data_IF_247191053526
#
_entry.id   IF_247191053526
#
_cell.length_a   1.000
_cell.length_b   1.000
_cell.length_c   1.000
_cell.angle_alpha   90.00
_cell.angle_beta   90.00
_cell.angle_gamma   90.00
#
_symmetry.space_group_name_H-M   'P 1'
#
loop_
_entity.id
_entity.type
_entity.pdbx_description
1 polymer ?
#
# COMPACT_ATOMS: atom_id res chain seq x y z
N UNK A 1 -12.24 -6.71 -18.49
CA UNK A 1 -11.96 -5.31 -18.20
C UNK A 1 -10.46 -5.36 -17.04
N UNK A 2 -9.62 -4.65 -17.63
CA UNK A 2 -8.43 -4.50 -16.46
C UNK A 2 -8.76 -3.28 -15.33
N UNK A 3 -9.27 -3.86 -14.28
CA UNK A 3 -9.35 -2.99 -13.13
C UNK A 3 -8.60 -3.01 -11.75
N UNK A 4 -7.72 -2.64 -11.80
CA UNK A 4 -6.75 -2.50 -10.68
C UNK A 4 -6.42 -3.99 -9.68
N UNK A 5 -5.74 -5.02 -9.99
CA UNK A 5 -5.56 -6.30 -9.72
C UNK A 5 -4.84 -6.48 -8.38
N UNK A 6 -4.64 -5.32 -8.21
CA UNK A 6 -3.07 -5.48 -7.33
C UNK A 6 -3.80 -4.74 -5.60
N UNK A 7 -4.33 -3.59 -5.51
CA UNK A 7 -5.60 -2.81 -4.52
C UNK A 7 -6.46 -3.30 -3.58
N UNK A 8 -6.37 -3.73 -2.67
CA UNK A 8 -7.75 -4.12 -2.04
C UNK A 8 -8.63 -3.02 -1.16
N UNK A 9 -9.20 -2.43 -2.36
CA UNK A 9 -10.01 -1.55 -1.92
C UNK A 9 -11.03 -1.61 -0.43
N UNK A 10 -10.82 -2.59 -0.11
CA UNK A 10 -11.41 -3.15 1.66
C UNK A 10 -10.85 -3.15 3.04
N UNK A 11 -9.23 -2.72 2.40
CA UNK A 11 -7.97 -2.51 3.27
C UNK A 11 -7.78 -1.38 3.40
N UNK A 12 -7.16 -1.09 4.11
CA UNK A 12 -6.27 -0.16 4.68
C UNK A 12 -4.75 -0.31 4.00
N UNK A 13 -4.36 1.17 3.79
CA UNK A 13 -2.98 1.34 3.16
C UNK A 13 -1.98 0.28 3.98
N UNK A 14 -1.94 0.12 5.41
CA UNK A 14 -0.89 -0.75 5.95
C UNK A 14 -1.23 -1.83 5.63
N UNK A 15 -2.39 -2.69 5.79
CA UNK A 15 -2.81 -3.77 5.37
C UNK A 15 -2.44 -4.41 3.92
N UNK A 16 -2.68 -3.24 3.00
CA UNK A 16 -2.60 -3.67 1.29
C UNK A 16 -1.22 -3.61 1.82
N UNK A 17 0.05 -2.73 1.82
CA UNK A 17 1.18 -3.11 2.01
C UNK A 17 1.73 -4.53 2.15
N UNK A 18 1.37 -4.41 4.02
CA UNK A 18 1.89 -5.73 3.79
C UNK A 18 1.49 -7.06 3.38
N UNK A 19 0.34 -6.83 2.51
CA UNK A 19 -0.38 -7.97 1.80
C UNK A 19 1.06 -8.30 0.62
N UNK A 20 0.85 -7.33 -0.10
CA UNK A 20 2.47 -7.22 -1.49
C UNK A 20 4.16 -7.62 -0.47
N UNK A 21 3.94 -7.20 0.75
CA UNK A 21 5.14 -7.59 1.84
C UNK A 21 5.08 -9.15 2.30
N UNK A 22 4.60 -9.48 2.21
CA UNK A 22 4.40 -11.17 2.75
C UNK A 22 5.26 -11.68 2.33
N UNK A 23 5.81 -11.78 0.97
CA UNK A 23 6.33 -13.46 0.16
C UNK A 23 8.32 -12.21 1.02
N UNK A 24 8.20 -11.49 1.61
CA UNK A 24 9.54 -11.37 2.23
C UNK A 24 9.27 -11.51 3.77
N UNK A 25 8.91 -12.50 4.46
CA UNK A 25 8.97 -12.72 5.79
C UNK A 25 9.78 -12.21 7.17
N UNK A 26 11.19 -11.96 6.77
CA UNK A 26 11.63 -11.49 7.82
C UNK A 26 12.13 -9.72 7.46
N UNK A 27 11.42 -8.86 6.63
CA UNK A 27 11.77 -7.73 6.28
C UNK A 27 10.63 -6.96 6.43
N UNK A 28 9.56 -7.57 6.24
CA UNK A 28 8.17 -6.74 6.17
C UNK A 28 8.35 -4.98 6.65
N UNK A 29 8.41 -5.05 7.99
CA UNK A 29 8.49 -3.42 8.36
C UNK A 29 9.28 -2.75 7.79
N UNK A 30 10.58 -3.23 7.76
CA UNK A 30 11.94 -2.73 6.68
C UNK A 30 11.01 -1.80 5.71
N UNK A 31 10.13 -2.82 5.19
CA UNK A 31 9.99 -2.48 3.43
C UNK A 31 9.25 -1.24 3.64
N UNK A 32 7.67 -1.84 4.74
CA UNK A 32 6.84 -0.57 4.30
C UNK A 32 7.52 0.79 5.49
N UNK A 33 8.46 1.02 5.55
CA UNK A 33 8.92 2.07 6.26
C UNK A 33 9.66 2.79 5.17
N UNK A 34 10.46 1.78 4.03
CA UNK A 34 11.21 2.63 2.59
C UNK A 34 9.86 2.99 1.80
N UNK A 35 9.06 2.23 1.85
CA UNK A 35 7.96 2.91 1.43
C UNK A 35 6.87 4.05 1.81
N UNK A 36 6.88 4.14 2.94
CA UNK A 36 6.53 5.26 3.78
C UNK A 36 7.93 5.85 3.86
N UNK A 37 8.93 6.39 3.73
CA UNK A 37 9.94 6.80 2.93
C UNK A 37 10.19 7.56 1.75
N UNK A 38 9.51 7.19 0.67
CA UNK A 38 9.46 7.14 -0.73
C UNK A 38 7.50 8.37 -0.87
N UNK A 39 6.99 7.60 -0.42
CA UNK A 39 5.34 7.86 -0.77
C UNK A 39 4.88 8.40 1.29
N UNK A 40 5.65 9.36 1.87
CA UNK A 40 4.76 10.05 3.06
C UNK A 40 3.31 10.17 3.09
N UNK A 41 2.47 10.34 1.91
CA UNK A 41 1.41 10.45 2.20
C UNK A 41 0.47 8.91 2.38
N UNK A 42 1.41 7.92 2.36
CA UNK A 42 0.82 6.76 2.54
C UNK A 42 1.02 6.62 4.25
N UNK A 43 1.87 6.81 4.66
CA UNK A 43 2.45 7.27 5.93
C UNK A 43 1.24 7.85 6.96
N UNK A 44 0.76 9.24 6.17
CA UNK A 44 -0.14 9.63 6.96
C UNK A 44 -1.59 9.23 6.92
N UNK A 45 -1.78 8.28 5.64
CA UNK A 45 -3.16 7.65 5.79
C UNK A 45 -3.19 6.21 5.78
N UNK A 46 -2.16 5.51 6.55
CA UNK A 46 -2.19 4.75 6.81
C UNK A 46 -3.20 3.34 7.43
N UNK A 47 -3.98 4.06 7.85
CA UNK A 47 -5.52 3.79 8.69
C UNK A 47 -6.57 3.91 7.68
N UNK A 48 -6.26 4.83 6.65
CA UNK A 48 -7.36 4.54 5.65
C UNK A 48 -7.98 3.66 4.92
N UNK A 49 -8.65 3.73 4.49
CA UNK A 49 -9.28 2.77 3.45
C UNK A 49 -8.67 3.20 2.04
N UNK A 50 -8.07 2.30 1.08
CA UNK A 50 -7.40 2.38 0.01
C UNK A 50 -8.52 2.94 -0.85
N UNK A 51 -10.29 2.17 -0.86
CA UNK A 51 -11.43 3.02 -1.54
C UNK A 51 -11.71 4.10 -1.55
N UNK A 52 -10.96 4.68 -0.39
CA UNK A 52 -11.03 6.59 0.13
C UNK A 52 -10.11 7.75 -0.67
N UNK A 53 -8.64 6.77 -0.98
CA UNK A 53 -7.77 7.32 -1.50
C UNK A 53 -8.35 8.12 -2.63
N UNK A 54 -7.20 8.82 -3.45
CA UNK A 54 -7.55 9.58 -4.82
C UNK A 54 -6.91 8.58 -5.99
N UNK A 55 -7.34 9.10 -7.12
CA UNK A 55 -6.80 7.58 -7.94
C UNK A 55 -5.23 7.49 -8.28
N UNK A 56 -4.50 9.08 -7.83
CA UNK A 56 -3.45 9.12 -7.89
C UNK A 56 -2.50 8.16 -6.42
N UNK A 57 -3.43 8.37 -5.35
CA UNK A 57 -2.46 7.75 -3.85
C UNK A 57 -3.22 6.43 -4.19
N UNK A 58 -4.16 5.63 -4.62
CA UNK A 58 -4.12 4.41 -5.11
C UNK A 58 -2.91 4.01 -6.41
N UNK A 59 -2.72 4.47 -6.80
CA UNK A 59 -1.54 4.28 -7.81
C UNK A 59 -0.25 4.23 -6.96
N UNK A 60 0.27 5.08 -5.97
CA UNK A 60 1.03 4.56 -4.88
C UNK A 60 1.13 3.67 -4.11
N UNK A 61 -0.07 3.21 -3.68
CA UNK A 61 -0.44 1.86 -3.07
C UNK A 61 0.04 0.93 -4.30
N UNK A 62 -0.12 0.80 -5.13
CA UNK A 62 -0.28 -0.29 -6.34
C UNK A 62 1.39 -0.32 -6.36
N UNK A 63 1.96 0.62 -6.31
CA UNK A 63 3.55 1.18 -6.44
C UNK A 63 4.45 0.28 -5.45
N UNK A 64 3.72 0.22 -4.52
CA UNK A 64 4.73 -0.45 -2.96
C UNK A 64 4.06 -2.09 -3.02
N UNK A 65 2.97 -2.10 -3.12
CA UNK A 65 2.39 -3.56 -3.18
C UNK A 65 3.83 -4.21 -4.39
N UNK A 66 5.02 -4.01 -4.29
CA UNK A 66 6.05 -5.11 -4.98
C UNK A 66 5.68 -6.76 -5.16
#
# INVERSE_FOLDING_TARGET
MPQTKNVFAGMTVEENLEMGAFLVEDEIKNIIEEIYELFPILREKRNQLVGELSGGQRQQVALGEL
#
